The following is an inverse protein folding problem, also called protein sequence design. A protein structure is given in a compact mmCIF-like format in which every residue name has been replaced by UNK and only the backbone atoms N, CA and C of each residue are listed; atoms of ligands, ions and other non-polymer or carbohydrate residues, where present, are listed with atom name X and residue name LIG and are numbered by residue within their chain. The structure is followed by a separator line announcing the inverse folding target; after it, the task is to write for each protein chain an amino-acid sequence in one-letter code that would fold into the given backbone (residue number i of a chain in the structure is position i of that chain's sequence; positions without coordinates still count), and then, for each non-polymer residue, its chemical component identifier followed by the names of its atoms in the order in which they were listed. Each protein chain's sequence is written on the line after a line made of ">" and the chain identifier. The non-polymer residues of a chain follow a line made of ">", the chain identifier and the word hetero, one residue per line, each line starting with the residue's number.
data_IF_433428708975
#
_entry.id   IF_433428708975
#
_cell.length_a   1.000
_cell.length_b   1.000
_cell.length_c   1.000
_cell.angle_alpha   90.00
_cell.angle_beta   90.00
_cell.angle_gamma   90.00
#
_symmetry.space_group_name_H-M   'P 1'
#
loop_
_entity.id
_entity.type
_entity.pdbx_description
1 polymer ?
#
# COMPACT_ATOMS: atom_id res chain seq x y z
N UNK A 1 -6.42 -18.61 -6.98
CA UNK A 1 -5.11 -18.29 -6.65
C UNK A 1 -4.89 -16.74 -6.16
N UNK A 2 -4.12 -16.41 -5.13
CA UNK A 2 -3.71 -15.30 -5.05
C UNK A 2 -2.09 -15.39 -4.56
N UNK A 3 -1.54 -14.11 -5.40
CA UNK A 3 -0.18 -14.44 -6.02
C UNK A 3 0.52 -12.78 -5.16
N UNK A 4 1.99 -13.18 -5.39
CA UNK A 4 2.71 -12.07 -5.36
C UNK A 4 3.50 -11.74 -6.44
N UNK A 5 3.12 -10.45 -6.75
CA UNK A 5 3.59 -9.63 -8.38
C UNK A 5 4.56 -9.42 -8.13
N UNK A 6 5.41 -9.01 -6.92
CA UNK A 6 7.04 -8.31 -6.77
C UNK A 6 6.84 -7.98 -5.21
N UNK A 7 7.50 -6.57 -5.06
CA UNK A 7 8.53 -5.99 -3.90
C UNK A 7 8.33 -4.73 -4.07
N UNK A 8 8.63 -4.35 -2.95
CA UNK A 8 9.36 -2.59 -2.95
C UNK A 8 9.73 -2.79 -1.30
N UNK A 9 10.61 -1.29 -1.15
CA UNK A 9 11.23 -1.23 -0.11
C UNK A 9 10.29 -0.24 0.60
N UNK A 10 10.22 0.27 1.87
CA UNK A 10 9.62 1.46 2.35
C UNK A 10 11.06 2.71 2.20
N UNK A 11 10.69 3.65 1.52
CA UNK A 11 11.68 5.00 1.73
C UNK A 11 11.40 5.60 2.81
N UNK A 12 10.17 6.12 3.34
CA UNK A 12 9.45 7.12 4.34
C UNK A 12 7.64 6.48 4.74
N UNK A 13 7.71 6.81 5.77
CA UNK A 13 6.04 6.77 6.53
C UNK A 13 5.47 8.21 6.34
N UNK A 14 4.77 8.58 5.88
CA UNK A 14 4.27 10.01 6.33
C UNK A 14 2.95 9.81 7.46
N UNK A 15 2.47 10.84 8.28
CA UNK A 15 1.78 10.76 8.74
C UNK A 15 1.48 12.23 9.14
N UNK A 16 0.02 12.34 8.79
CA UNK A 16 -0.52 13.78 9.01
C UNK A 16 -2.05 14.34 8.62
N UNK A 17 -2.17 15.04 8.53
CA UNK A 17 -4.18 15.57 8.00
C UNK A 17 -4.26 15.25 6.77
N UNK A 18 -5.47 14.71 6.58
CA UNK A 18 -5.53 14.29 5.53
C UNK A 18 -6.06 15.34 4.11
N UNK A 19 -6.02 16.20 4.31
CA UNK A 19 -5.70 17.70 3.55
C UNK A 19 -4.27 17.37 3.05
N UNK A 20 -3.23 17.70 3.82
CA UNK A 20 -2.03 18.12 3.75
C UNK A 20 -1.11 16.31 3.20
N UNK A 21 -1.61 14.97 3.43
CA UNK A 21 -1.58 14.17 3.12
C UNK A 21 -1.74 13.49 1.98
N UNK A 22 -3.03 14.24 1.63
CA UNK A 22 -3.70 14.31 -0.04
C UNK A 22 -2.71 14.72 -0.77
N UNK A 23 -2.62 15.92 -0.51
CA UNK A 23 -1.65 17.17 -1.38
C UNK A 23 0.08 16.64 -1.80
N UNK A 24 0.27 16.11 -0.60
CA UNK A 24 1.38 15.48 -0.71
C UNK A 24 1.71 14.35 -1.86
N UNK A 25 0.46 13.39 -2.00
CA UNK A 25 0.96 12.08 -2.59
C UNK A 25 -0.49 12.13 -3.59
N UNK A 26 -1.20 13.08 -4.09
CA UNK A 26 -1.83 12.63 -5.23
C UNK A 26 -1.43 12.51 -6.23
N UNK A 27 -0.50 12.85 -6.92
CA UNK A 27 0.30 13.17 -8.00
C UNK A 27 0.78 11.67 -8.64
N UNK A 28 1.20 10.47 -7.41
CA UNK A 28 1.54 9.34 -7.37
C UNK A 28 0.83 8.53 -6.60
N UNK A 29 -0.78 8.61 -6.12
CA UNK A 29 -1.21 7.87 -4.86
C UNK A 29 -2.00 6.70 -5.55
N UNK A 30 -2.34 6.91 -7.25
CA UNK A 30 -2.62 5.65 -8.04
C UNK A 30 -3.97 5.96 -8.18
N UNK A 31 -4.76 6.32 -6.97
CA UNK A 31 -6.23 6.34 -6.88
C UNK A 31 -6.81 7.71 -6.98
N UNK A 32 -8.46 8.00 -7.23
CA UNK A 32 -8.91 9.12 -7.43
C UNK A 32 -8.96 10.23 -5.46
N UNK A 33 -9.15 11.51 -6.04
CA UNK A 33 -9.28 12.37 -4.82
C UNK A 33 -10.87 11.94 -4.09
N UNK A 34 -11.91 11.49 -4.45
CA UNK A 34 -13.06 11.01 -4.02
C UNK A 34 -12.74 9.55 -3.00
N UNK A 35 -11.86 9.23 -3.87
CA UNK A 35 -11.88 7.35 -3.10
C UNK A 35 -10.99 7.58 -1.78
N UNK A 36 -9.80 8.09 -1.92
CA UNK A 36 -9.22 8.86 -0.84
C UNK A 36 -10.21 9.28 0.48
N UNK A 37 -10.72 10.34 0.24
CA UNK A 37 -11.79 10.75 1.40
C UNK A 37 -12.63 10.00 1.55
N UNK A 38 -13.62 8.97 1.02
CA UNK A 38 -13.88 7.99 1.49
C UNK A 38 -13.41 6.58 1.98
N UNK A 39 -12.22 6.24 1.88
CA UNK A 39 -11.39 6.00 2.51
C UNK A 39 -11.16 6.36 4.14
N UNK A 40 -10.61 7.19 3.92
CA UNK A 40 -10.45 7.87 5.41
C UNK A 40 -11.25 8.63 5.87
N UNK A 41 -13.09 8.54 5.30
CA UNK A 41 -14.13 9.02 5.89
C UNK A 41 -14.31 8.25 7.72
N UNK A 42 -14.34 9.44 8.07
CA UNK A 42 -14.33 9.34 10.05
C UNK A 42 -12.99 9.71 10.48
N UNK A 43 -11.86 9.67 9.99
CA UNK A 43 -10.69 9.68 10.21
C UNK A 43 -9.84 11.16 10.31
N UNK A 44 -9.04 11.62 10.93
CA UNK A 44 -8.60 13.41 11.39
C UNK A 44 -7.18 13.08 10.61
N UNK A 45 -6.34 12.11 10.52
CA UNK A 45 -5.42 12.13 9.66
C UNK A 45 -5.42 10.51 9.17
N UNK A 46 -4.16 10.35 8.67
CA UNK A 46 -3.63 9.14 7.52
C UNK A 46 -2.05 9.22 7.91
N UNK A 47 -1.76 7.67 6.96
CA UNK A 47 -0.73 6.95 7.01
C UNK A 47 -0.82 6.92 5.19
N UNK A 48 0.53 7.26 5.49
CA UNK A 48 1.08 7.04 3.52
C UNK A 48 2.42 6.32 3.43
N UNK A 49 2.75 5.11 2.98
CA UNK A 49 4.29 5.10 2.54
C UNK A 49 4.84 4.99 1.33
N UNK A 50 5.44 5.64 1.43
CA UNK A 50 6.18 5.91 0.17
C UNK A 50 7.17 4.61 -0.17
N UNK A 51 6.96 4.14 -1.11
CA UNK A 51 7.64 2.97 -1.85
C UNK A 51 8.75 3.34 -2.54
N UNK A 52 10.00 2.70 -2.48
CA UNK A 52 11.11 2.38 -3.70
C UNK A 52 11.99 1.24 -4.00
N UNK A 53 12.61 1.21 -4.96
CA UNK A 53 13.24 0.13 -4.97
C UNK A 53 11.93 -1.33 -5.64
N UNK A 54 11.07 -0.83 -6.85
CA UNK A 54 10.12 -1.91 -7.50
C UNK A 54 10.59 -2.49 -7.63
N UNK A 55 10.33 -3.73 -7.23
CA UNK A 55 10.58 -5.06 -8.88
C UNK A 55 9.46 -5.64 -8.43
N UNK A 56 8.94 -5.75 -9.86
CA UNK A 56 7.88 -6.90 -10.09
C UNK A 56 8.72 -8.39 -11.00
N UNK A 57 8.20 -9.15 -10.33
CA UNK A 57 8.66 -10.54 -10.69
C UNK A 57 8.21 -11.49 -12.02
N UNK A 58 8.87 -11.73 -12.68
CA UNK A 58 8.94 -12.97 -13.95
C UNK A 58 7.90 -13.88 -13.96
N UNK A 59 7.99 -14.40 -12.56
CA UNK A 59 7.04 -15.61 -12.23
C UNK A 59 6.26 -14.89 -10.73
N UNK A 60 5.02 -14.78 -10.88
CA UNK A 60 4.14 -14.11 -9.34
C UNK A 60 4.27 -15.55 -8.44
N UNK A 61 4.83 -15.51 -7.69
CA UNK A 61 4.86 -16.54 -6.54
C UNK A 61 3.51 -16.80 -5.91
N UNK A 62 3.12 -17.95 -5.34
CA UNK A 62 1.93 -18.27 -5.01
C UNK A 62 1.71 -18.06 -3.40
N UNK A 63 1.02 -17.26 -3.00
CA UNK A 63 0.85 -17.52 -1.33
C UNK A 63 0.50 -18.17 -0.67
N UNK A 64 -0.06 -19.30 -1.09
CA UNK A 64 -0.11 -20.73 -0.41
C UNK A 64 0.72 -21.86 -0.22
N UNK A 65 1.62 -21.72 -1.69
CA UNK A 65 2.40 -22.61 -1.95
C UNK A 65 3.96 -22.67 -1.29
N UNK A 66 3.97 -21.02 -1.22
CA UNK A 66 5.29 -20.13 -0.59
C UNK A 66 5.31 -20.32 0.55
N UNK A 67 4.12 -19.87 1.11
CA UNK A 67 4.07 -19.06 2.26
C UNK A 67 3.49 -19.83 3.49
N UNK A 68 2.38 -20.85 2.81
CA UNK A 68 1.22 -21.11 3.74
C UNK A 68 0.35 -20.48 4.15
N UNK A 69 -0.18 -19.17 3.65
CA UNK A 69 -1.12 -18.22 4.58
C UNK A 69 -2.08 -17.57 3.11
N UNK A 70 -3.10 -16.64 4.56
CA UNK A 70 -4.07 -16.40 3.01
C UNK A 70 -3.46 -14.78 2.86
N UNK A 71 -4.23 -14.08 2.09
CA UNK A 71 -4.00 -12.15 2.18
C UNK A 71 -4.23 -11.87 3.17
N UNK A 72 -3.39 -10.95 3.82
CA UNK A 72 -3.80 -10.34 5.25
C UNK A 72 -4.74 -9.58 5.18
N UNK A 73 -5.44 -9.05 5.88
CA UNK A 73 -6.38 -7.48 5.85
C UNK A 73 -5.30 -6.50 6.53
N UNK A 74 -4.16 -6.63 6.52
CA UNK A 74 -3.07 -5.60 6.61
C UNK A 74 -1.79 -6.05 6.43
N UNK A 75 -1.05 -6.62 7.52
CA UNK A 75 0.31 -7.08 6.84
C UNK A 75 0.40 -7.95 8.02
N UNK A 76 1.20 -8.84 7.24
CA UNK A 76 1.72 -10.45 8.05
C UNK A 76 3.49 -10.33 7.95
N UNK A 77 4.07 -10.71 8.87
CA UNK A 77 5.52 -10.91 9.19
C UNK A 77 5.85 -12.65 8.53
N UNK A 78 6.58 -12.45 7.84
CA UNK A 78 7.14 -13.23 6.63
C UNK A 78 8.83 -14.21 7.23
#
# INVERSE_FOLDING_TARGET
>A
MQKVIGEFEIDIILNDGLNDLWEQTKDFAGITQDYFYEYFSQKQEGYAIKIKNVQRYLQPLCLKDEYNVSPPQSFLYV
#
